data_IF_070316101571
#
_entry.id   IF_070316101571
#
_cell.length_a   1.000
_cell.length_b   1.000
_cell.length_c   1.000
_cell.angle_alpha   90.00
_cell.angle_beta   90.00
_cell.angle_gamma   90.00
#
_symmetry.space_group_name_H-M   'P 1'
#
loop_
_entity.id
_entity.type
_entity.pdbx_description
1 polymer ?
#
# COMPACT_ATOMS: atom_id res chain seq x y z
N UNK A 1 -21.20 -2.71 -14.74
CA UNK A 1 -20.14 -1.73 -15.34
C UNK A 1 -19.41 -1.35 -14.35
N UNK A 2 -19.07 -1.13 -13.09
CA UNK A 2 -18.18 -0.57 -12.31
C UNK A 2 -17.62 0.67 -12.70
N UNK A 3 -17.78 1.84 -12.98
CA UNK A 3 -17.72 3.07 -13.54
C UNK A 3 -16.87 3.85 -12.64
N UNK A 4 -15.46 4.43 -13.09
CA UNK A 4 -14.77 5.25 -12.26
C UNK A 4 -15.57 6.17 -11.03
N UNK A 5 -16.59 7.02 -11.66
CA UNK A 5 -17.56 7.73 -10.60
C UNK A 5 -17.89 6.57 -9.69
N UNK A 6 -18.22 5.19 -10.00
CA UNK A 6 -19.07 4.70 -8.59
C UNK A 6 -17.78 4.58 -7.71
N UNK A 7 -16.55 3.92 -8.26
CA UNK A 7 -15.34 3.47 -7.45
C UNK A 7 -14.65 4.56 -6.29
N UNK A 8 -14.95 6.00 -7.06
CA UNK A 8 -14.62 7.35 -6.21
C UNK A 8 -15.82 7.52 -5.01
N UNK A 9 -16.80 7.09 -5.15
CA UNK A 9 -18.05 7.03 -4.83
C UNK A 9 -18.05 6.06 -3.26
N UNK A 10 -17.38 5.07 -3.62
CA UNK A 10 -17.34 3.67 -2.68
C UNK A 10 -16.08 4.57 -1.55
N UNK A 11 -15.07 4.29 -2.58
CA UNK A 11 -14.26 4.95 -1.79
C UNK A 11 -14.22 6.12 -0.42
N UNK A 12 -14.86 7.25 -0.66
CA UNK A 12 -15.35 8.72 -0.26
C UNK A 12 -16.26 7.69 0.86
N UNK A 13 -16.92 6.84 0.82
CA UNK A 13 -18.05 6.29 1.36
C UNK A 13 -16.85 5.32 2.60
N UNK A 14 -15.91 4.30 1.97
CA UNK A 14 -15.08 4.34 2.97
C UNK A 14 -14.21 5.00 3.98
N UNK A 15 -13.88 6.12 2.99
CA UNK A 15 -13.14 6.92 4.11
C UNK A 15 -14.02 7.82 5.36
N UNK A 16 -15.30 8.04 5.04
CA UNK A 16 -15.70 8.61 6.53
C UNK A 16 -16.33 7.75 7.36
N UNK A 17 -16.27 6.21 7.09
CA UNK A 17 -16.50 5.63 8.10
C UNK A 17 -15.33 5.27 8.38
N UNK A 18 -13.97 5.24 8.35
CA UNK A 18 -12.53 5.45 8.78
C UNK A 18 -12.83 6.49 9.78
N UNK A 19 -12.93 7.43 9.24
CA UNK A 19 -12.54 8.78 10.24
C UNK A 19 -13.50 8.78 11.46
N UNK A 20 -14.48 7.90 11.39
CA UNK A 20 -15.06 8.12 12.77
C UNK A 20 -14.03 6.92 13.99
N UNK A 21 -12.86 6.38 13.10
CA UNK A 21 -12.07 6.15 14.34
C UNK A 21 -11.18 7.18 14.13
N UNK A 22 -10.78 7.98 15.61
CA UNK A 22 -9.78 9.34 15.40
C UNK A 22 -8.52 9.48 14.46
N UNK A 23 -8.06 10.76 14.83
CA UNK A 23 -7.25 11.45 14.19
C UNK A 23 -5.82 10.84 14.18
N UNK A 24 -4.79 9.62 13.53
CA UNK A 24 -3.61 9.17 13.51
C UNK A 24 -3.62 9.83 12.29
N UNK A 25 -2.22 11.08 12.13
CA UNK A 25 -1.31 10.94 11.07
C UNK A 25 -1.63 10.34 10.23
N UNK A 26 -2.37 10.92 8.60
CA UNK A 26 -2.24 10.36 7.44
C UNK A 26 -1.02 9.40 7.30
N UNK A 27 -1.56 7.97 7.21
CA UNK A 27 -1.64 6.67 6.24
C UNK A 27 -1.97 5.36 6.78
N UNK A 28 -3.05 4.98 6.16
CA UNK A 28 -2.86 3.45 6.10
C UNK A 28 -3.97 2.81 7.02
N UNK A 29 -5.72 3.64 6.72
CA UNK A 29 -6.24 2.92 6.75
C UNK A 29 -6.47 1.18 6.55
N UNK A 30 -7.47 0.43 6.98
CA UNK A 30 -7.65 -0.79 6.66
C UNK A 30 -8.96 -1.67 5.97
N UNK A 31 -9.54 -2.44 5.25
CA UNK A 31 -10.67 -2.70 5.35
C UNK A 31 -10.43 -4.17 4.78
N UNK A 32 -11.93 -4.97 5.25
CA UNK A 32 -12.09 -5.91 5.39
C UNK A 32 -13.01 -6.86 4.09
N UNK A 33 -12.25 -7.89 4.09
CA UNK A 33 -12.56 -8.39 2.74
C UNK A 33 -12.72 -10.39 3.53
N UNK A 34 -14.03 -11.12 2.86
CA UNK A 34 -13.92 -12.46 2.97
C UNK A 34 -13.96 -13.06 1.41
N UNK A 35 -13.39 -14.16 1.98
CA UNK A 35 -12.98 -14.98 0.50
C UNK A 35 -14.20 -16.06 0.47
N UNK A 36 -14.45 -16.65 -0.89
CA UNK A 36 -15.28 -17.41 -0.50
C UNK A 36 -15.50 -18.66 0.11
N UNK A 37 -14.40 -19.13 0.89
CA UNK A 37 -14.84 -20.25 1.82
C UNK A 37 -14.23 -19.39 3.15
N UNK A 38 -14.82 -18.22 3.88
CA UNK A 38 -15.29 -17.30 4.63
C UNK A 38 -14.55 -17.03 5.47
N UNK A 39 -12.99 -17.09 4.98
CA UNK A 39 -12.09 -16.58 5.36
C UNK A 39 -11.75 -14.76 5.33
N UNK A 40 -11.58 -14.43 7.18
CA UNK A 40 -11.61 -13.06 6.95
C UNK A 40 -10.06 -12.41 6.89
N UNK A 41 -9.94 -11.45 6.02
CA UNK A 41 -8.96 -10.91 5.96
C UNK A 41 -8.93 -9.42 5.97
N UNK A 42 -7.52 -8.76 6.38
CA UNK A 42 -7.65 -7.16 6.45
C UNK A 42 -6.52 -6.78 5.89
N UNK A 43 -6.85 -5.82 4.90
CA UNK A 43 -6.19 -5.66 3.93
C UNK A 43 -6.15 -4.17 3.97
N UNK A 44 -4.35 -3.04 3.87
CA UNK A 44 -4.09 -1.79 3.77
C UNK A 44 -4.88 -1.45 2.78
N UNK A 45 -5.73 0.07 2.80
CA UNK A 45 -5.96 0.58 1.73
C UNK A 45 -5.62 1.19 0.33
N UNK A 46 -4.54 0.77 0.29
CA UNK A 46 -3.14 1.35 -0.99
C UNK A 46 -4.13 0.33 -1.21
N UNK A 47 -4.11 -1.20 -1.43
CA UNK A 47 -4.36 -2.26 -2.40
C UNK A 47 -5.35 -2.10 -3.04
N UNK A 48 -6.52 -1.25 -2.87
CA UNK A 48 -7.46 -0.58 -3.75
C UNK A 48 -6.97 0.28 -5.10
N UNK A 49 -5.86 0.31 -5.01
CA UNK A 49 -5.25 1.00 -6.60
C UNK A 49 -4.20 -0.38 -7.21
N UNK A 50 -3.96 -1.11 -6.71
CA UNK A 50 -3.73 -2.49 -7.36
C UNK A 50 -4.67 -3.03 -8.13
N UNK A 51 -3.92 -3.20 -10.00
CA UNK A 51 -5.19 -3.79 -11.28
C UNK A 51 -5.72 -4.87 -10.73
N UNK A 52 -4.90 -6.36 -9.95
CA UNK A 52 -5.75 -7.55 -9.51
C UNK A 52 -6.96 -7.26 -8.30
N UNK A 53 -6.53 -6.39 -7.10
CA UNK A 53 -7.24 -6.10 -6.85
C UNK A 53 -8.76 -5.52 -7.14
N UNK A 54 -8.59 -4.36 -7.68
CA UNK A 54 -9.50 -3.53 -8.28
C UNK A 54 -10.31 -4.93 -9.71
N UNK A 55 -9.66 -5.84 -10.45
CA UNK A 55 -10.37 -7.03 -10.88
C UNK A 55 -11.29 -7.93 -10.22
N UNK A 56 -10.66 -8.67 -8.63
CA UNK A 56 -11.41 -8.85 -7.99
C UNK A 56 -12.65 -8.50 -7.54
N UNK A 57 -12.28 -6.98 -7.12
CA UNK A 57 -13.75 -6.20 -6.53
C UNK A 57 -14.80 -6.18 -7.73
N UNK A 58 -14.24 -6.17 -8.95
CA UNK A 58 -14.97 -6.04 -10.18
C UNK A 58 -16.30 -7.37 -10.27
N UNK A 59 -15.11 -8.40 -9.97
CA UNK A 59 -15.78 -10.26 -9.81
C UNK A 59 -16.75 -10.15 -8.91
N UNK A 60 -16.74 -9.49 -7.68
CA UNK A 60 -17.08 -9.33 -6.35
C UNK A 60 -18.15 -9.07 -6.72
N UNK A 61 -18.51 -7.72 -7.71
CA UNK A 61 -19.73 -6.81 -7.47
C UNK A 61 -20.61 -7.76 -8.60
N UNK A 62 -19.61 -8.29 -9.57
CA UNK A 62 -21.04 -9.42 -10.91
C UNK A 62 -21.64 -10.49 -10.21
N UNK A 63 -20.77 -11.04 -9.39
CA UNK A 63 -20.89 -12.17 -8.63
C UNK A 63 -22.09 -12.38 -6.88
N UNK A 64 -21.58 -11.55 -6.63
CA UNK A 64 -21.92 -11.09 -4.95
C UNK A 64 -23.36 -9.84 -5.05
N UNK A 65 -23.14 -8.97 -6.06
CA UNK A 65 -23.67 -7.25 -5.63
C UNK A 65 -23.08 -6.38 -5.15
N UNK A 66 -23.42 -5.51 -4.99
CA UNK A 66 -22.74 -4.42 -4.38
C UNK A 66 -23.35 -4.75 -2.85
N UNK A 67 -22.31 -4.61 -1.71
CA UNK A 67 -22.25 -4.48 -0.70
C UNK A 67 -23.00 -3.14 -0.15
N UNK A 68 -24.05 -3.41 -0.05
CA UNK A 68 -25.06 -1.72 0.59
C UNK A 68 -24.39 -1.88 2.58
N UNK A 69 -24.52 -2.79 3.14
CA UNK A 69 -24.34 -2.71 4.72
C UNK A 69 -22.90 -4.59 5.10
N UNK A 70 -23.10 -4.94 4.11
CA UNK A 70 -22.37 -6.40 4.44
C UNK A 70 -20.55 -6.23 3.94
N UNK A 71 -20.12 -7.43 4.54
CA UNK A 71 -18.54 -7.08 4.07
C UNK A 71 -18.57 -7.56 2.61
N UNK A 72 -17.17 -7.54 1.96
CA UNK A 72 -16.84 -7.94 0.58
C UNK A 72 -16.18 -8.88 0.35
N UNK A 73 -17.32 -9.90 0.02
CA UNK A 73 -16.98 -11.42 -0.41
C UNK A 73 -16.20 -11.42 -2.12
N UNK A 74 -14.81 -11.42 -2.01
CA UNK A 74 -13.90 -12.07 -2.74
C UNK A 74 -14.33 -13.69 -3.62
N UNK A 75 -14.53 -13.59 -4.72
CA UNK A 75 -14.57 -14.96 -5.86
C UNK A 75 -12.97 -15.74 -5.36
N UNK A 76 -12.67 -15.77 -4.46
CA UNK A 76 -11.28 -16.40 -4.53
C UNK A 76 -11.22 -17.67 -3.25
N UNK A 77 -10.41 -18.42 -2.86
CA UNK A 77 -10.41 -18.72 -1.66
C UNK A 77 -9.02 -18.14 -0.75
N UNK A 78 -8.92 -18.63 0.48
CA UNK A 78 -7.96 -18.15 1.35
C UNK A 78 -6.68 -18.76 0.84
N UNK A 79 -6.69 -19.64 -0.11
CA UNK A 79 -4.83 -20.07 -0.63
C UNK A 79 -4.47 -19.21 -1.29
N UNK A 80 -5.05 -17.92 -2.39
CA UNK A 80 -5.06 -17.35 -3.43
C UNK A 80 -4.85 -15.81 -2.62
N UNK A 81 -5.39 -15.69 -1.85
CA UNK A 81 -5.78 -14.13 -0.87
C UNK A 81 -4.26 -14.07 -0.11
N UNK A 82 -3.99 -15.61 0.35
CA UNK A 82 -2.84 -15.24 1.21
C UNK A 82 -1.43 -14.96 -0.02
N UNK A 83 -1.56 -16.04 -0.88
CA UNK A 83 -0.65 -15.87 -2.45
C UNK A 83 -0.68 -14.30 -2.70
N UNK A 84 -1.68 -13.01 -3.13
CA UNK A 84 -1.86 -12.16 -3.56
C UNK A 84 -0.94 -11.49 -2.45
N UNK A 85 -1.51 -11.36 -0.85
CA UNK A 85 -1.05 -10.72 -0.14
C UNK A 85 0.62 -10.87 0.30
N UNK A 86 1.23 -11.70 0.58
CA UNK A 86 2.56 -12.08 0.04
C UNK A 86 3.43 -11.12 -1.62
N UNK A 87 2.72 -11.37 -2.39
CA UNK A 87 3.23 -10.83 -3.72
C UNK A 87 2.77 -9.76 -3.61
N UNK A 88 2.07 -9.28 -3.45
CA UNK A 88 2.08 -7.70 -3.01
C UNK A 88 2.84 -6.92 -1.58
N UNK A 89 3.19 -7.92 -0.74
CA UNK A 89 4.03 -6.99 0.18
C UNK A 89 5.46 -6.94 -0.02
N UNK A 90 5.83 -8.45 -0.87
CA UNK A 90 7.19 -8.31 -1.97
C UNK A 90 7.53 -6.78 -3.35
N UNK A 91 6.26 -6.90 -3.50
CA UNK A 91 6.46 -6.19 -4.89
C UNK A 91 6.53 -4.06 -4.84
N UNK A 92 5.92 -4.08 -3.36
CA UNK A 92 5.79 -2.78 -2.73
C UNK A 92 7.24 -2.44 -1.94
N UNK A 93 8.01 -3.10 -1.72
CA UNK A 93 8.66 -2.22 -0.61
C UNK A 93 10.96 -2.88 -1.16
N UNK A 94 11.19 -3.86 -1.45
CA UNK A 94 12.42 -4.28 -1.62
C UNK A 94 13.28 -4.35 -2.62
N UNK A 95 12.92 -4.56 -3.39
CA UNK A 95 13.58 -4.08 -5.35
C UNK A 95 14.03 -2.79 -5.64
N UNK A 96 12.82 -2.43 -5.42
CA UNK A 96 13.10 -0.90 -6.02
C UNK A 96 13.68 0.35 -4.83
N UNK A 97 13.15 0.47 -3.90
CA UNK A 97 13.77 0.93 -2.84
C UNK A 97 14.96 0.73 -2.44
N UNK A 98 15.66 -0.36 -2.56
CA UNK A 98 17.21 -0.92 -2.35
C UNK A 98 17.73 -0.23 -3.68
N UNK A 99 17.37 -0.19 -4.96
CA UNK A 99 17.67 -0.14 -6.11
C UNK A 99 17.71 1.63 -5.74
N UNK A 100 16.75 2.20 -5.53
CA UNK A 100 16.48 3.56 -5.62
C UNK A 100 17.39 4.27 -4.33
N UNK A 101 17.97 3.76 -3.08
CA UNK A 101 18.64 4.01 -2.27
C UNK A 101 20.35 3.56 -2.48
N UNK A 102 20.37 2.63 -3.32
CA UNK A 102 21.66 2.20 -3.94
C UNK A 102 22.10 3.53 -5.16
N UNK A 103 21.37 3.64 -5.84
CA UNK A 103 21.38 5.00 -6.52
C UNK A 103 21.56 6.12 -6.38
N UNK A 104 20.33 6.48 -5.25
CA UNK A 104 20.67 7.80 -4.24
C UNK A 104 21.91 8.22 -3.79
N UNK A 105 22.40 6.69 -3.44
CA UNK A 105 23.67 6.68 -2.43
C UNK A 105 25.13 6.95 -3.67
N UNK A 106 25.02 6.57 -4.72
CA UNK A 106 26.12 6.35 -5.65
C UNK A 106 26.20 7.99 -6.38
N UNK A 107 25.39 9.29 -5.81
CA UNK A 107 26.03 11.07 -6.56
C UNK A 107 26.28 11.43 -4.88
N UNK A 108 27.18 10.85 -4.18
CA UNK A 108 27.85 11.62 -3.18
C UNK A 108 29.31 11.04 -3.20
N UNK A 109 29.85 10.64 -3.83
CA UNK A 109 31.43 10.50 -4.35
C UNK A 109 31.87 10.54 -5.03
N UNK A 110 31.47 12.55 -5.90
CA UNK A 110 32.47 12.77 -6.75
C UNK A 110 32.38 14.38 -6.70
N UNK A 111 33.18 15.54 -6.89
CA UNK A 111 32.99 16.38 -5.93
C UNK A 111 33.04 17.07 -4.64
N UNK A 112 33.94 16.95 -4.25
CA UNK A 112 35.12 17.87 -4.14
C UNK A 112 36.35 17.59 -3.65
N UNK A 113 37.36 17.53 -4.52
CA UNK A 113 38.85 17.41 -4.88
C UNK A 113 39.12 18.94 -5.41
N UNK A 114 38.97 19.54 -4.39
CA UNK A 114 39.70 21.00 -4.08
C UNK A 114 40.85 20.88 -2.77
N UNK A 115 42.32 20.66 -3.24
CA UNK A 115 43.31 20.09 -2.38
C UNK A 115 43.16 21.75 -1.49
N UNK A 116 43.89 21.61 -0.12
CA UNK A 116 45.39 22.59 0.30
C UNK A 116 45.07 22.32 2.07
N UNK A 117 45.90 21.60 2.36
CA UNK A 117 47.35 21.86 3.54
C UNK A 117 46.41 22.58 4.73
N UNK A 118 46.79 21.62 5.62
CA UNK A 118 47.54 22.05 7.26
C UNK A 118 46.59 21.57 8.39
N UNK A 119 46.76 21.64 9.38
CA UNK A 119 46.35 21.40 10.77
C UNK A 119 44.96 20.52 11.19
N UNK A 120 45.49 19.34 12.32
CA UNK A 120 44.72 18.65 13.43
C UNK A 120 44.26 20.13 13.55
N UNK A 121 43.04 20.08 14.09
CA UNK A 121 42.37 20.77 15.19
C UNK A 121 41.04 19.66 15.91
N UNK A 122 41.52 19.17 17.28
CA UNK A 122 40.15 18.21 17.65
C UNK A 122 39.55 19.44 18.11
N UNK A 123 38.25 18.96 18.14
CA UNK A 123 37.20 19.84 18.74
C UNK A 123 36.01 19.08 19.36
N UNK A 124 36.17 18.62 20.94
CA UNK A 124 34.90 17.67 21.73
C UNK A 124 33.84 18.98 22.09
N UNK A 125 32.45 18.22 21.94
CA UNK A 125 31.54 18.36 23.04
C UNK A 125 30.92 19.33 23.33
N UNK A 126 29.77 19.28 22.46
CA UNK A 126 28.28 20.01 24.14
C UNK A 126 27.10 18.48 23.99
#
# INVERSE_FOLDING_TARGET
MLTPKKLVRMARKWRREAAKGGPTVANKGHFVVYTADHNRFVIPLHYLNNNIFRELLKMSEDEFGLPTNGPITLPCDSSLMNYLVYVFERSLTNELEALLVSIATNRCYSLDQGGENGTHVLVYGF
#
